data_IF_043018892541
#
_entry.id   IF_043018892541
#
_cell.length_a   1.000
_cell.length_b   1.000
_cell.length_c   1.000
_cell.angle_alpha   90.00
_cell.angle_beta   90.00
_cell.angle_gamma   90.00
#
_symmetry.space_group_name_H-M   'P 1'
#
loop_
_entity.id
_entity.type
_entity.pdbx_description
1 polymer ?
#
# COMPACT_ATOMS: atom_id res chain seq x y z
N UNK A 1 8.87 -6.70 -12.97
CA UNK A 1 8.54 -5.51 -12.18
C UNK A 1 7.22 -4.29 -13.34
N UNK A 2 8.04 -4.66 -14.17
CA UNK A 2 6.55 -3.63 -14.76
C UNK A 2 5.24 -3.88 -14.72
N UNK A 3 4.49 -5.30 -15.05
CA UNK A 3 3.59 -5.91 -14.82
C UNK A 3 2.68 -5.11 -13.12
N UNK A 4 3.58 -5.55 -12.47
CA UNK A 4 3.55 -4.93 -11.10
C UNK A 4 3.01 -3.88 -10.86
N UNK A 5 3.84 -2.87 -11.12
CA UNK A 5 3.31 -1.40 -11.12
C UNK A 5 1.88 -1.23 -12.16
N UNK A 6 1.76 -1.47 -13.38
CA UNK A 6 0.71 -1.07 -13.77
C UNK A 6 -0.65 -1.89 -13.67
N UNK A 7 -0.26 -3.35 -13.01
CA UNK A 7 -1.33 -3.61 -12.11
C UNK A 7 -2.02 -2.72 -10.84
N UNK A 8 -1.05 -2.01 -10.01
CA UNK A 8 -1.02 -1.48 -8.71
C UNK A 8 -2.02 -0.08 -9.37
N UNK A 9 -1.15 0.21 -10.48
CA UNK A 9 -1.44 2.28 -11.40
C UNK A 9 -2.86 1.21 -11.43
N UNK A 10 -3.28 0.58 -12.31
CA UNK A 10 -4.70 0.21 -12.73
C UNK A 10 -5.44 0.09 -11.59
N UNK A 11 -5.39 -1.17 -9.99
CA UNK A 11 -6.49 -0.64 -9.29
C UNK A 11 -6.62 0.39 -8.63
N UNK A 12 -5.71 1.27 -8.30
CA UNK A 12 -5.65 2.43 -7.83
C UNK A 12 -6.56 3.56 -8.89
N UNK A 13 -6.42 3.58 -9.80
CA UNK A 13 -7.49 4.41 -11.09
C UNK A 13 -8.66 3.50 -10.69
N UNK A 14 -9.00 2.81 -10.80
CA UNK A 14 -10.25 1.44 -11.02
C UNK A 14 -10.82 1.92 -9.46
N UNK A 15 -10.32 2.16 -8.64
CA UNK A 15 -10.57 1.64 -6.91
C UNK A 15 -10.70 3.10 -6.15
N UNK A 16 -9.94 4.00 -6.95
CA UNK A 16 -9.83 5.12 -5.88
C UNK A 16 -9.61 5.18 -4.78
N UNK A 17 -8.53 4.23 -4.76
CA UNK A 17 -8.12 4.09 -2.70
C UNK A 17 -7.38 5.54 -2.14
N UNK A 18 -8.21 6.14 -0.84
CA UNK A 18 -7.09 6.88 -0.23
C UNK A 18 -5.87 6.76 0.08
N UNK A 19 -5.34 5.93 0.60
CA UNK A 19 -4.63 5.34 1.04
C UNK A 19 -4.04 3.84 0.46
N UNK A 20 -2.46 3.68 0.94
CA UNK A 20 -2.17 2.13 0.41
C UNK A 20 -1.14 1.76 1.86
N UNK A 21 -1.87 0.15 2.62
CA UNK A 21 -1.39 -0.48 3.83
C UNK A 21 -0.39 -1.19 3.12
N UNK A 22 0.40 -1.41 3.84
CA UNK A 22 2.25 -2.38 3.01
C UNK A 22 2.19 -3.68 4.15
N UNK A 23 2.41 -4.56 4.05
CA UNK A 23 3.50 -5.35 5.06
C UNK A 23 5.00 -4.86 4.97
N UNK A 24 5.41 -4.72 6.29
CA UNK A 24 7.31 -4.59 6.29
C UNK A 24 7.71 -5.93 5.85
N UNK A 25 8.99 -5.41 5.11
CA UNK A 25 9.80 -6.11 4.47
C UNK A 25 10.25 -7.25 6.18
N UNK A 26 10.46 -8.32 6.80
CA UNK A 26 11.44 -8.73 7.79
C UNK A 26 12.43 -9.81 7.26
N UNK A 27 13.29 -9.30 8.23
CA UNK A 27 15.24 -9.78 7.51
C UNK A 27 15.33 -11.30 8.33
N UNK A 28 14.09 -11.71 8.95
CA UNK A 28 14.50 -13.03 9.26
C UNK A 28 14.51 -14.05 7.85
N UNK A 29 14.14 -13.70 6.67
CA UNK A 29 13.86 -14.33 5.90
C UNK A 29 15.44 -14.55 5.02
N UNK A 30 15.68 -16.02 4.02
CA UNK A 30 16.73 -16.21 3.21
C UNK A 30 16.88 -14.38 2.37
N UNK A 31 17.95 -14.05 2.54
CA UNK A 31 18.35 -12.65 1.60
C UNK A 31 18.13 -12.54 0.35
N UNK A 32 18.03 -13.45 -0.43
CA UNK A 32 17.20 -13.46 -1.66
C UNK A 32 15.84 -13.17 -1.79
N UNK A 33 15.28 -14.14 -1.09
CA UNK A 33 13.96 -13.79 -0.78
C UNK A 33 13.66 -11.99 -0.68
N UNK A 34 14.26 -11.63 0.86
CA UNK A 34 14.38 -10.86 1.23
C UNK A 34 14.38 -9.56 0.06
N UNK A 35 15.38 -9.73 -0.67
CA UNK A 35 15.90 -8.65 -1.55
C UNK A 35 14.55 -7.96 -2.69
N UNK A 36 13.87 -9.58 -2.93
CA UNK A 36 12.74 -9.28 -4.22
C UNK A 36 11.96 -9.07 -3.21
N UNK A 37 11.36 -9.16 -2.40
CA UNK A 37 10.01 -8.48 -1.79
C UNK A 37 10.39 -7.24 -1.89
N UNK A 38 11.73 -6.76 -1.09
CA UNK A 38 11.66 -5.02 -1.30
C UNK A 38 11.90 -4.26 -2.80
N UNK A 39 12.35 -5.24 -3.73
CA UNK A 39 11.88 -4.86 -4.96
C UNK A 39 10.61 -4.82 -5.81
N UNK A 40 10.05 -5.07 -5.15
CA UNK A 40 8.43 -5.16 -5.24
C UNK A 40 7.84 -4.38 -4.33
N UNK A 41 7.90 -4.55 -3.26
CA UNK A 41 7.68 -3.44 -2.30
C UNK A 41 7.63 -2.02 -3.22
N UNK A 42 9.10 -1.63 -2.94
CA UNK A 42 9.84 -0.73 -4.19
C UNK A 42 9.09 -0.24 -4.87
N UNK A 43 8.44 -0.50 -5.92
CA UNK A 43 7.28 -1.07 -7.09
C UNK A 43 5.88 -0.66 -6.79
N UNK A 44 5.45 -0.77 -5.80
CA UNK A 44 4.54 -0.33 -4.61
C UNK A 44 4.38 0.58 -4.61
N UNK A 45 5.48 0.84 -3.76
CA UNK A 45 5.71 3.03 -3.03
C UNK A 45 5.74 3.29 -3.96
N UNK A 46 6.21 3.45 -4.84
CA UNK A 46 6.09 4.41 -6.57
C UNK A 46 5.18 4.57 -6.67
N UNK A 47 4.45 3.17 -7.28
CA UNK A 47 2.96 3.47 -8.22
C UNK A 47 1.76 4.27 -7.61
N UNK A 48 1.92 4.08 -5.63
CA UNK A 48 1.45 4.76 -4.40
C UNK A 48 1.85 6.12 -4.90
N UNK A 49 2.88 6.68 -4.48
CA UNK A 49 3.65 7.95 -4.66
C UNK A 49 3.46 9.04 -6.32
N UNK A 50 3.44 7.99 -7.01
CA UNK A 50 2.75 8.62 -8.66
C UNK A 50 1.54 9.20 -8.51
N UNK A 51 0.54 8.53 -8.20
CA UNK A 51 -0.51 9.16 -7.25
C UNK A 51 -0.70 9.96 -6.25
N UNK A 52 0.04 10.23 -5.60
CA UNK A 52 -0.37 11.11 -4.35
C UNK A 52 -0.90 9.83 -3.21
N UNK A 53 -0.71 8.94 -3.05
CA UNK A 53 -1.37 8.21 -1.80
C UNK A 53 -0.57 8.06 -0.81
N UNK A 54 -0.64 8.51 0.09
CA UNK A 54 -0.28 8.17 1.48
C UNK A 54 -0.15 6.40 2.08
N UNK A 55 1.30 6.08 2.39
CA UNK A 55 1.44 4.52 2.63
C UNK A 55 1.58 4.56 4.07
N UNK A 56 1.06 3.31 4.50
CA UNK A 56 1.30 2.76 5.80
C UNK A 56 1.84 1.34 5.80
N UNK A 57 3.00 0.98 6.37
CA UNK A 57 3.62 -0.05 6.74
C UNK A 57 3.49 -0.72 8.19
N UNK A 58 3.13 -1.56 8.10
CA UNK A 58 2.99 -2.75 9.17
C UNK A 58 4.05 -4.36 9.34
N UNK A 59 4.53 -4.38 10.31
CA UNK A 59 5.07 -5.61 10.76
C UNK A 59 4.32 -6.83 10.81
N UNK A 60 4.76 -8.19 10.88
CA UNK A 60 3.72 -9.10 10.59
C UNK A 60 3.20 -9.52 11.87
N UNK A 61 4.08 -8.96 13.02
CA UNK A 61 3.44 -8.79 14.92
C UNK A 61 2.42 -7.91 14.88
N UNK A 62 2.45 -6.93 14.17
CA UNK A 62 1.44 -5.98 14.78
C UNK A 62 0.45 -6.62 14.04
N UNK A 63 0.34 -6.97 12.29
CA UNK A 63 -1.11 -7.50 12.05
C UNK A 63 -1.83 -8.43 12.57
N UNK A 64 -0.58 -9.92 13.30
CA UNK A 64 -0.99 -10.92 13.85
C UNK A 64 -1.53 -10.11 14.99
N UNK A 65 -1.36 -8.94 15.86
CA UNK A 65 -1.53 -8.62 17.07
C UNK A 65 -3.23 -8.05 16.79
N UNK A 66 -3.46 -7.11 16.09
CA UNK A 66 -4.49 -6.57 15.20
C UNK A 66 -5.58 -7.06 14.93
N UNK A 67 -5.19 -8.60 14.25
CA UNK A 67 -6.48 -9.08 13.53
C UNK A 67 -6.76 -10.32 14.41
N UNK A 68 -5.62 -10.76 15.10
CA UNK A 68 -6.35 -12.27 16.16
C UNK A 68 -5.77 -12.00 17.65
N UNK A 69 -5.08 -10.82 17.92
CA UNK A 69 -5.34 -10.49 19.40
C UNK A 69 -3.88 -10.57 20.07
N UNK A 70 -2.91 -11.39 19.34
CA UNK A 70 -1.80 -11.60 19.96
C UNK A 70 -0.45 -11.96 18.32
N UNK A 71 0.48 -11.88 18.75
CA UNK A 71 1.06 -11.42 17.26
C UNK A 71 2.00 -12.87 17.40
N UNK A 72 1.53 -13.79 17.20
CA UNK A 72 2.16 -15.13 17.19
C UNK A 72 1.03 -16.05 16.73
N UNK A 73 0.02 -15.40 16.61
CA UNK A 73 -1.44 -16.21 15.70
C UNK A 73 -0.57 -17.22 14.03
N UNK A 74 -1.20 -18.18 14.10
CA UNK A 74 -0.66 -18.67 12.84
C UNK A 74 -1.56 -18.89 12.00
N UNK A 75 -1.43 -19.26 10.45
CA UNK A 75 -1.45 -18.85 9.33
C UNK A 75 -3.25 -19.18 8.92
N UNK A 76 -3.53 -20.35 9.79
CA UNK A 76 -5.16 -20.47 9.67
C UNK A 76 -6.31 -19.90 10.89
N UNK A 77 -5.44 -19.47 12.04
CA UNK A 77 -6.35 -18.60 12.65
C UNK A 77 -6.34 -16.90 12.37
N UNK A 78 -5.58 -16.87 11.25
CA UNK A 78 -5.33 -15.63 10.66
C UNK A 78 -6.51 -15.41 9.31
N UNK A 79 -6.55 -16.61 8.92
CA UNK A 79 -7.52 -16.67 8.12
C UNK A 79 -8.45 -17.00 8.41
N UNK A 80 -9.26 -17.62 9.43
CA UNK A 80 -10.53 -17.57 10.04
C UNK A 80 -10.85 -16.39 10.85
N UNK A 81 -9.92 -15.11 11.48
CA UNK A 81 -10.40 -14.17 11.81
C UNK A 81 -10.12 -12.97 11.22
N UNK A 82 -9.79 -13.28 9.94
CA UNK A 82 -10.06 -12.20 8.78
C UNK A 82 -11.71 -12.57 8.05
N UNK A 83 -11.61 -13.85 7.86
CA UNK A 83 -13.08 -14.55 7.49
C UNK A 83 -14.29 -13.64 8.60
N UNK A 84 -14.11 -14.24 9.71
CA UNK A 84 -15.39 -13.70 10.89
C UNK A 84 -15.07 -12.27 10.95
N UNK A 85 -13.80 -10.78 10.77
CA UNK A 85 -14.22 -9.66 10.94
C UNK A 85 -14.80 -9.48 9.85
N UNK A 86 -14.84 -9.77 8.37
CA UNK A 86 -15.13 -9.06 7.38
C UNK A 86 -16.41 -9.85 6.99
N UNK A 87 -17.25 -11.09 7.79
CA UNK A 87 -18.50 -11.88 7.77
C UNK A 87 -18.58 -12.37 6.80
N UNK A 88 -17.24 -12.82 5.99
CA UNK A 88 -17.13 -13.45 4.77
C UNK A 88 -17.76 -15.32 5.14
N UNK A 89 -18.75 -15.52 4.36
CA UNK A 89 -19.14 -16.68 4.16
C UNK A 89 -17.84 -18.19 3.82
N UNK A 90 -17.11 -17.75 2.87
CA UNK A 90 -15.98 -18.56 2.86
C UNK A 90 -14.36 -17.98 3.10
N UNK A 91 -13.42 -19.07 3.41
CA UNK A 91 -12.06 -18.43 3.97
C UNK A 91 -11.47 -17.64 2.52
N UNK A 92 -10.86 -16.73 2.91
CA UNK A 92 -10.35 -16.33 1.36
C UNK A 92 -9.05 -17.05 1.04
N UNK A 93 -9.34 -17.20 -0.64
CA UNK A 93 -8.64 -17.85 -1.37
C UNK A 93 -7.65 -17.01 -2.21
N UNK A 94 -6.61 -16.97 -2.82
CA UNK A 94 -5.33 -17.97 -2.46
C UNK A 94 -5.42 -17.39 -0.60
N UNK A 95 -4.11 -18.18 -0.23
CA UNK A 95 -4.17 -17.58 1.50
C UNK A 95 -3.43 -16.11 1.33
N UNK A 96 -2.49 -15.90 0.51
CA UNK A 96 -2.15 -14.24 0.28
C UNK A 96 -3.17 -13.55 0.09
N UNK A 97 -4.66 -13.67 -0.09
CA UNK A 97 -5.29 -12.70 -0.22
C UNK A 97 -5.91 -12.41 1.07
N UNK A 98 -6.24 -12.92 2.40
CA UNK A 98 -5.92 -13.65 3.56
C UNK A 98 -4.64 -12.65 4.23
N UNK A 99 -3.58 -12.68 3.85
CA UNK A 99 -3.04 -12.10 4.49
C UNK A 99 -2.74 -9.94 3.74
N UNK A 100 -3.33 -9.63 2.79
CA UNK A 100 -3.61 -8.77 2.07
C UNK A 100 -4.46 -8.28 3.20
N UNK A 101 -6.06 -8.89 3.45
CA UNK A 101 -6.88 -8.31 3.97
C UNK A 101 -6.87 -8.11 5.39
N UNK A 102 -5.82 -8.95 6.08
CA UNK A 102 -5.23 -8.75 7.21
C UNK A 102 -4.90 -7.64 7.61
N UNK A 103 -3.57 -7.06 6.63
CA UNK A 103 -3.18 -5.52 6.32
C UNK A 103 -3.80 -4.38 6.55
N UNK A 104 -5.25 -4.76 5.22
CA UNK A 104 -5.88 -3.32 5.31
C UNK A 104 -6.56 -3.47 6.75
N UNK A 105 -7.28 -4.33 7.25
CA UNK A 105 -8.08 -4.46 8.73
C UNK A 105 -6.91 -3.93 9.56
N UNK A 106 -5.79 -4.54 10.19
CA UNK A 106 -4.50 -3.37 10.84
C UNK A 106 -4.42 -2.23 10.53
N UNK A 107 -4.48 -1.83 8.97
CA UNK A 107 -4.73 -0.32 9.12
C UNK A 107 -6.26 0.55 9.55
N UNK A 108 -7.11 -0.25 9.46
CA UNK A 108 -8.54 0.24 9.56
C UNK A 108 -8.78 0.24 11.44
N UNK A 109 -8.26 -0.75 11.99
CA UNK A 109 -8.56 -0.72 13.26
C UNK A 109 -7.56 0.48 13.85
N UNK A 110 -6.35 0.25 13.51
CA UNK A 110 -5.53 1.59 13.97
C UNK A 110 -5.77 3.02 13.44
N UNK A 111 -6.49 3.21 12.53
CA UNK A 111 -6.88 5.09 12.27
C UNK A 111 -8.08 4.77 12.88
N UNK A 112 -9.38 3.77 12.94
CA UNK A 112 -10.37 3.56 13.94
C UNK A 112 -9.95 4.23 15.37
N UNK A 113 -8.90 3.21 16.22
CA UNK A 113 -8.65 3.98 17.19
C UNK A 113 -7.93 5.41 17.45
N UNK A 114 -7.23 5.90 16.38
CA UNK A 114 -6.57 7.21 16.22
C UNK A 114 -7.96 8.31 16.90
N UNK A 115 -8.85 8.13 15.36
CA UNK A 115 -9.88 8.94 15.77
C UNK A 115 -10.72 9.07 16.68
N UNK A 116 -11.07 7.62 17.68
CA UNK A 116 -11.46 7.26 18.86
C UNK A 116 -11.20 8.28 20.17
N UNK A 117 -9.71 8.17 20.71
CA UNK A 117 -8.88 8.64 21.17
C UNK A 117 -8.31 9.89 21.02
N UNK A 118 -8.33 10.64 20.12
CA UNK A 118 -7.67 11.99 19.19
C UNK A 118 -6.56 11.77 19.35
N UNK A 119 -6.28 10.89 19.07
CA UNK A 119 -4.45 10.63 18.67
C UNK A 119 -3.72 10.92 17.28
N UNK A 120 -2.74 11.44 17.75
CA UNK A 120 -1.86 12.47 16.40
C UNK A 120 -1.83 11.60 14.95
N UNK A 121 -1.27 11.74 14.03
CA UNK A 121 -1.60 10.88 12.67
C UNK A 121 0.26 10.28 13.04
N UNK A 122 0.34 9.63 13.81
CA UNK A 122 2.22 8.93 13.97
C UNK A 122 1.84 7.73 13.48
N UNK A 123 2.34 7.51 12.91
CA UNK A 123 4.05 6.79 12.52
C UNK A 123 3.96 5.31 12.79
N UNK A 124 3.44 4.68 12.22
CA UNK A 124 3.76 3.07 11.44
C UNK A 124 4.17 4.08 10.24
N UNK A 125 5.64 3.77 9.72
CA UNK A 125 6.58 4.50 9.10
C UNK A 125 5.42 5.45 7.81
N UNK A 126 5.43 6.39 7.71
CA UNK A 126 4.22 7.22 6.82
C UNK A 126 5.33 7.67 6.16
N UNK A 127 5.54 6.89 5.11
CA UNK A 127 6.00 7.58 4.07
C UNK A 127 5.29 8.49 3.31
N UNK A 128 5.73 9.69 3.79
CA UNK A 128 4.94 10.99 3.02
C UNK A 128 5.49 10.85 1.39
N UNK A 129 4.56 10.68 0.77
CA UNK A 129 4.89 10.94 -0.84
C UNK A 129 5.03 12.65 -0.70
N UNK A 130 6.14 13.34 -1.03
CA UNK A 130 6.69 14.71 -1.05
C UNK A 130 5.74 15.09 -1.96
N UNK A 131 4.95 15.41 -2.00
CA UNK A 131 4.03 16.05 -2.82
C UNK A 131 5.02 16.99 -4.35
N UNK A 132 4.89 16.82 -5.80
CA UNK A 132 5.93 16.89 -6.65
C UNK A 132 6.03 18.30 -6.53
N UNK A 133 7.03 19.05 -6.79
CA UNK A 133 7.93 20.51 -6.25
C UNK A 133 6.89 21.14 -7.63
N UNK A 134 6.26 22.25 -7.21
CA UNK A 134 5.55 22.96 -8.43
C UNK A 134 6.38 23.31 -9.72
N UNK A 135 7.67 23.12 -9.36
CA UNK A 135 8.52 23.00 -10.57
C UNK A 135 8.43 22.12 -11.78
N UNK A 136 8.18 20.93 -11.22
CA UNK A 136 7.96 19.70 -12.27
C UNK A 136 6.36 20.15 -12.95
N UNK A 137 5.47 20.42 -12.45
CA UNK A 137 4.24 20.59 -12.90
C UNK A 137 4.13 21.92 -13.81
N UNK A 138 5.00 22.66 -13.85
CA UNK A 138 5.73 23.86 -15.14
C UNK A 138 6.37 23.37 -16.05
N UNK A 139 7.18 21.82 -16.02
CA UNK A 139 7.85 21.93 -17.07
C UNK A 139 7.29 20.82 -17.84
N UNK A 140 5.72 20.23 -17.94
CA UNK A 140 5.11 19.48 -18.24
C UNK A 140 4.38 20.38 -19.26
N UNK A 141 3.96 21.53 -19.00
CA UNK A 141 2.84 22.84 -19.42
C UNK A 141 3.93 23.00 -20.92
N UNK A 142 5.07 23.42 -20.84
CA UNK A 142 6.17 24.02 -21.83
C UNK A 142 6.23 23.38 -22.38
N UNK A 143 6.50 21.43 -22.35
CA UNK A 143 6.67 20.73 -23.19
C UNK A 143 5.84 20.76 -24.69
N UNK A 144 4.16 20.62 -23.49
CA UNK A 144 2.91 20.17 -24.56
C UNK A 144 3.00 21.51 -26.00
N UNK A 145 2.92 22.56 -25.35
CA UNK A 145 3.37 24.68 -26.07
C UNK A 145 4.23 24.42 -27.04
N UNK A 146 5.14 24.07 -26.91
CA UNK A 146 6.19 23.97 -27.88
C UNK A 146 6.14 22.70 -29.22
N UNK A 147 5.59 21.42 -29.01
CA UNK A 147 5.20 20.66 -29.79
C UNK A 147 4.34 21.37 -31.09
N UNK A 148 3.27 21.86 -30.19
CA UNK A 148 1.81 21.98 -31.53
C UNK A 148 2.36 22.99 -31.98
N UNK A 149 4.11 24.13 -31.30
CA UNK A 149 4.22 25.36 -32.60
C UNK A 149 4.86 24.62 -33.92
N UNK A 150 5.67 23.79 -33.36
CA UNK A 150 6.15 23.07 -34.47
C UNK A 150 5.47 22.19 -36.21
N UNK A 151 4.21 21.86 -35.42
CA UNK A 151 3.14 21.61 -36.80
C UNK A 151 2.58 22.17 -37.22
N UNK A 152 2.44 23.44 -36.96
CA UNK A 152 1.91 24.79 -37.70
C UNK A 152 3.14 25.46 -38.72
N UNK A 153 3.78 24.89 -39.04
CA UNK A 153 4.68 25.65 -39.81
C UNK A 153 5.00 24.62 -41.00
N UNK A 154 4.07 23.68 -41.40
CA UNK A 154 4.45 22.71 -42.42
C UNK A 154 2.89 22.87 -43.84
#
# INVERSE_FOLDING_TARGET
MQDVHELISRLIREFSPTVVAAESVFTALNMRTALRLAEVRGVVLLAAAQHGLAVYSYSPREVKASVAGYGHADKRQMQLMVRALLSMTETPEPADAADALAVALCHLQAEQARLRFGLPAESSARLKARAPSPAVSAARGATRATLSRIESTR
#
